data_IF_635604504101
#
_entry.id   IF_635604504101
#
_cell.length_a   1.000
_cell.length_b   1.000
_cell.length_c   1.000
_cell.angle_alpha   90.00
_cell.angle_beta   90.00
_cell.angle_gamma   90.00
#
_symmetry.space_group_name_H-M   'P 1'
#
loop_
_entity.id
_entity.type
_entity.pdbx_description
1 polymer ?
#
# COMPACT_ATOMS: atom_id res chain seq x y z
N UNK A 1 1.71 22.22 -9.61
CA UNK A 1 2.55 21.64 -8.40
C UNK A 1 3.34 20.31 -8.70
N UNK A 2 4.62 20.37 -9.04
CA UNK A 2 5.18 19.78 -9.48
C UNK A 2 5.97 18.92 -8.11
N UNK A 3 5.07 17.50 -8.17
CA UNK A 3 5.45 16.86 -7.17
C UNK A 3 6.68 16.42 -7.54
N UNK A 4 7.93 16.76 -6.22
CA UNK A 4 9.06 15.94 -6.33
C UNK A 4 9.42 14.84 -5.45
N UNK A 5 9.79 13.60 -6.10
CA UNK A 5 9.23 12.19 -6.01
C UNK A 5 10.00 11.74 -4.56
N UNK A 6 10.04 12.60 -3.50
CA UNK A 6 10.41 12.24 -2.20
C UNK A 6 9.55 12.44 -0.85
N UNK A 7 8.04 12.62 -1.50
CA UNK A 7 7.34 12.87 -0.43
C UNK A 7 6.01 11.88 -0.68
N UNK A 8 6.02 10.71 0.72
CA UNK A 8 5.17 9.91 0.56
C UNK A 8 4.09 9.91 1.65
N UNK A 9 4.10 10.81 2.49
CA UNK A 9 2.68 11.27 3.41
C UNK A 9 2.36 12.24 2.99
N UNK A 10 0.93 12.70 3.17
CA UNK A 10 0.02 13.91 2.56
C UNK A 10 -0.88 13.81 4.04
N UNK A 11 -1.09 15.04 4.43
CA UNK A 11 -2.03 14.79 5.43
C UNK A 11 -2.83 16.47 5.61
N UNK A 12 -4.18 16.08 5.46
CA UNK A 12 -5.29 17.26 5.53
C UNK A 12 -5.65 17.36 7.32
N UNK A 13 -5.94 18.52 7.50
CA UNK A 13 -6.95 19.00 8.67
C UNK A 13 -7.65 20.16 8.84
N UNK A 14 -8.67 19.79 9.81
CA UNK A 14 -9.77 20.40 9.36
C UNK A 14 -10.18 21.67 10.35
N UNK A 15 -10.10 22.27 9.59
CA UNK A 15 -10.44 24.36 10.57
C UNK A 15 -11.07 23.81 11.63
N UNK A 16 -12.74 23.33 11.46
CA UNK A 16 -13.72 23.29 12.22
C UNK A 16 -13.05 22.11 13.32
N UNK A 17 -12.78 21.17 12.66
CA UNK A 17 -12.59 20.01 13.71
C UNK A 17 -11.01 19.45 13.98
N UNK A 18 -10.43 20.56 14.48
CA UNK A 18 -9.25 20.04 15.02
C UNK A 18 -8.23 18.67 16.08
N UNK A 19 -9.38 18.14 15.81
CA UNK A 19 -9.42 16.73 16.89
C UNK A 19 -8.95 15.27 15.56
N UNK A 20 -9.56 16.13 14.16
CA UNK A 20 -9.48 15.26 13.23
C UNK A 20 -8.20 15.41 12.29
N UNK A 21 -7.98 14.17 11.20
CA UNK A 21 -6.84 14.63 10.47
C UNK A 21 -6.88 13.05 9.49
N UNK A 22 -7.02 13.56 8.19
CA UNK A 22 -6.82 12.54 7.46
C UNK A 22 -5.27 12.54 6.02
N UNK A 23 -4.96 11.26 6.82
CA UNK A 23 -3.54 11.13 5.88
C UNK A 23 -3.58 9.98 4.64
N UNK A 24 -2.79 10.33 3.62
CA UNK A 24 -2.63 9.43 2.63
C UNK A 24 -1.10 9.42 2.57
N UNK A 25 -0.82 7.51 2.68
CA UNK A 25 0.19 7.10 2.52
C UNK A 25 0.26 6.76 1.09
N UNK A 26 1.50 7.04 0.13
CA UNK A 26 1.67 6.32 -0.95
C UNK A 26 2.87 5.09 -0.42
N UNK A 27 2.38 3.67 -1.31
CA UNK A 27 2.74 2.63 -1.11
C UNK A 27 4.27 2.50 -1.69
N UNK A 28 5.38 2.27 -0.71
CA UNK A 28 6.62 2.38 -1.14
C UNK A 28 7.19 1.67 -1.94
N UNK A 29 7.73 2.05 -3.00
CA UNK A 29 8.62 1.12 -3.98
C UNK A 29 9.29 -0.07 -3.16
N UNK A 30 9.40 -1.16 -3.96
CA UNK A 30 10.10 -2.54 -3.50
C UNK A 30 9.38 -3.53 -2.30
N UNK A 31 8.03 -2.82 -2.25
CA UNK A 31 7.14 -3.77 -1.62
C UNK A 31 5.83 -4.11 -2.62
N UNK A 32 5.10 -4.82 -2.31
CA UNK A 32 3.46 -5.30 -2.88
C UNK A 32 2.53 -4.25 -2.65
N UNK A 33 2.40 -3.16 -2.24
CA UNK A 33 1.89 -1.58 -1.74
C UNK A 33 2.15 -0.85 -2.92
N UNK A 34 3.62 -0.73 -3.66
CA UNK A 34 4.01 0.29 -4.80
C UNK A 34 3.08 0.75 -5.31
N UNK A 35 3.16 2.40 -5.28
CA UNK A 35 2.27 3.07 -6.00
C UNK A 35 0.58 3.22 -5.61
N UNK A 36 0.37 2.43 -4.49
CA UNK A 36 -0.91 2.30 -4.19
C UNK A 36 -0.94 3.54 -3.34
N UNK A 37 -2.43 4.16 -3.07
CA UNK A 37 -2.57 4.73 -2.21
C UNK A 37 -3.52 4.26 -0.97
N UNK A 38 -3.28 4.63 0.44
CA UNK A 38 -3.47 4.09 1.37
C UNK A 38 -4.34 5.60 2.12
N UNK A 39 -5.67 5.02 2.69
CA UNK A 39 -6.12 6.32 3.55
C UNK A 39 -6.06 6.17 4.71
N UNK A 40 -6.17 7.18 5.89
CA UNK A 40 -6.31 6.61 7.05
C UNK A 40 -6.93 7.78 8.08
N UNK A 41 -7.59 8.01 8.48
CA UNK A 41 -8.70 8.82 8.87
C UNK A 41 -8.28 8.68 10.63
N UNK A 42 -7.76 9.85 11.16
CA UNK A 42 -7.34 9.93 12.70
C UNK A 42 -8.09 11.30 13.55
N UNK A 43 -8.37 10.23 14.95
CA UNK A 43 -8.83 10.59 15.65
C UNK A 43 -8.04 11.24 17.17
N UNK A 44 -7.69 12.85 17.52
CA UNK A 44 -7.52 12.76 18.44
C UNK A 44 -8.46 13.08 19.47
N UNK A 45 -8.20 11.97 20.43
CA UNK A 45 -9.67 11.77 21.35
C UNK A 45 -8.85 12.99 22.60
N UNK A 46 -10.17 13.22 24.12
CA UNK A 46 -9.87 14.32 24.53
C UNK A 46 -8.55 14.57 25.37
N UNK A 47 -8.46 12.86 25.67
CA UNK A 47 -6.97 12.99 26.78
C UNK A 47 -5.70 12.74 25.86
N UNK A 48 -5.65 13.09 24.57
CA UNK A 48 -4.32 13.45 23.79
C UNK A 48 -3.90 14.53 24.42
N UNK A 49 -2.57 13.99 24.33
CA UNK A 49 -1.70 13.00 24.38
C UNK A 49 -1.14 12.26 25.75
N UNK A 50 -1.87 11.80 26.46
CA UNK A 50 -2.04 11.22 27.78
C UNK A 50 -1.97 9.72 26.99
N UNK A 51 -2.96 10.11 26.21
CA UNK A 51 -3.33 8.43 25.30
C UNK A 51 -2.81 8.72 23.48
N UNK A 52 -2.68 7.74 22.89
CA UNK A 52 -2.58 7.70 21.44
C UNK A 52 -3.80 8.13 20.91
N UNK A 53 -3.87 8.92 19.44
CA UNK A 53 -4.54 9.51 18.36
C UNK A 53 -5.32 7.63 18.39
N UNK A 54 -6.67 7.76 18.20
CA UNK A 54 -7.59 6.59 17.09
C UNK A 54 -7.17 6.51 15.48
N UNK A 55 -6.78 5.48 14.87
CA UNK A 55 -6.55 5.88 13.66
C UNK A 55 -7.71 4.36 12.92
N UNK A 56 -8.17 4.73 12.06
CA UNK A 56 -8.85 4.19 11.17
C UNK A 56 -8.57 3.71 9.17
N UNK A 57 -8.04 2.91 9.09
CA UNK A 57 -8.43 2.58 7.91
C UNK A 57 -9.18 2.27 6.73
N UNK A 58 -9.17 3.02 5.54
CA UNK A 58 -10.11 3.01 4.71
C UNK A 58 -9.78 1.73 3.67
N UNK A 59 -10.42 1.00 4.39
CA UNK A 59 -10.38 -0.59 3.93
C UNK A 59 -10.49 -0.86 2.37
N UNK A 60 -11.87 -0.66 2.17
CA UNK A 60 -12.54 -1.06 1.32
C UNK A 60 -12.94 -2.27 1.62
N UNK A 61 -12.79 -2.74 2.90
CA UNK A 61 -13.60 -4.01 3.58
C UNK A 61 -12.77 -5.60 2.51
N UNK A 62 -11.20 -4.74 2.17
CA UNK A 62 -10.28 -5.61 2.01
C UNK A 62 -9.07 -5.76 3.05
N UNK A 63 -8.61 -7.08 3.27
CA UNK A 63 -7.75 -7.08 4.32
C UNK A 63 -5.93 -7.21 3.75
N UNK A 64 -4.97 -6.36 3.48
CA UNK A 64 -4.18 -5.98 2.87
C UNK A 64 -3.30 -6.33 3.33
N UNK A 65 -2.98 -6.64 4.94
CA UNK A 65 -2.03 -6.56 6.14
C UNK A 65 -2.80 -7.21 7.06
N UNK A 66 -1.51 -8.27 8.04
CA UNK A 66 -2.24 -8.65 9.59
C UNK A 66 -2.39 -7.50 9.79
N UNK A 67 -1.53 -6.32 9.90
CA UNK A 67 -1.65 -5.44 10.70
C UNK A 67 -3.22 -4.23 10.23
N UNK A 68 -3.59 -4.23 8.96
CA UNK A 68 -4.76 -3.58 7.94
C UNK A 68 -6.05 -4.71 8.17
N UNK A 69 -6.64 -4.64 8.86
CA UNK A 69 -7.96 -4.94 8.82
C UNK A 69 -9.43 -4.50 7.98
N UNK A 70 -9.92 -5.62 7.65
CA UNK A 70 -10.99 -5.58 6.62
C UNK A 70 -12.11 -4.53 7.40
N UNK A 71 -12.18 -4.45 8.57
CA UNK A 71 -12.66 -3.53 9.61
C UNK A 71 -11.97 -2.10 9.60
N UNK A 72 -11.04 -1.84 9.10
CA UNK A 72 -10.50 -0.87 9.21
C UNK A 72 -9.75 -0.40 10.67
N UNK A 73 -9.49 -1.61 11.55
CA UNK A 73 -8.81 -1.36 12.66
C UNK A 73 -7.31 -1.73 11.83
N UNK A 74 -6.40 -0.45 12.23
CA UNK A 74 -4.87 -0.39 12.39
C UNK A 74 -4.00 -0.66 13.71
N UNK A 75 -3.47 -2.24 13.44
CA UNK A 75 -2.73 -2.78 14.55
C UNK A 75 -1.24 -2.56 14.78
N UNK A 76 -0.84 -1.58 15.80
CA UNK A 76 0.08 -0.82 15.61
C UNK A 76 0.98 -0.81 17.27
N UNK A 77 2.16 -0.73 18.04
CA UNK A 77 2.43 -0.41 19.57
C UNK A 77 2.05 0.83 19.58
N UNK A 78 2.62 1.77 18.77
CA UNK A 78 2.34 2.64 19.12
C UNK A 78 0.88 3.45 19.16
N UNK A 79 -0.44 2.90 18.50
CA UNK A 79 -1.35 2.71 18.92
C UNK A 79 -2.27 2.03 20.49
N UNK A 80 -1.17 1.68 20.83
CA UNK A 80 -0.84 -0.04 21.85
C UNK A 80 -2.63 -0.32 21.53
N UNK A 81 -2.81 -0.86 20.16
CA UNK A 81 -3.55 -1.69 19.28
C UNK A 81 -3.23 -3.14 19.07
N UNK A 82 -1.69 -2.77 19.63
CA UNK A 82 -0.47 -4.29 19.10
C UNK A 82 0.61 -4.45 20.43
N UNK A 83 0.92 -5.60 20.63
CA UNK A 83 1.96 -5.94 21.56
C UNK A 83 3.18 -5.71 21.22
N UNK A 84 4.08 -4.65 21.91
CA UNK A 84 5.63 -4.69 21.63
C UNK A 84 5.84 -4.52 22.67
N UNK A 85 7.01 -4.33 22.92
CA UNK A 85 8.27 -3.44 23.93
C UNK A 85 7.24 -2.50 24.40
N UNK A 86 7.57 -2.18 25.59
CA UNK A 86 7.65 -0.90 26.47
C UNK A 86 7.76 0.21 25.67
N UNK A 87 8.92 0.36 24.73
CA UNK A 87 9.55 1.58 24.25
C UNK A 87 8.79 1.78 23.02
N UNK A 88 8.39 0.42 22.87
CA UNK A 88 7.88 0.56 21.35
C UNK A 88 5.98 1.16 21.24
N UNK A 89 5.65 1.01 22.66
CA UNK A 89 4.26 1.72 23.02
C UNK A 89 4.08 3.26 22.86
N UNK A 90 3.12 4.11 23.13
CA UNK A 90 2.67 5.41 22.98
C UNK A 90 3.28 5.69 24.15
N UNK A 91 4.07 6.66 24.31
CA UNK A 91 4.77 7.16 25.83
C UNK A 91 4.23 8.74 25.78
N UNK A 92 3.37 9.32 26.30
CA UNK A 92 2.70 10.94 26.64
C UNK A 92 4.23 11.33 26.63
N UNK A 93 3.73 13.18 26.00
CA UNK A 93 4.69 14.03 25.51
C UNK A 93 6.12 13.76 24.81
N UNK A 94 6.32 11.85 24.45
CA UNK A 94 7.12 12.05 23.40
C UNK A 94 7.18 11.45 22.14
N UNK A 95 5.60 10.53 21.94
CA UNK A 95 5.11 9.47 20.81
C UNK A 95 4.68 11.11 20.22
N UNK A 96 4.68 10.71 18.91
CA UNK A 96 3.73 11.93 17.63
C UNK A 96 3.18 11.14 16.53
N UNK A 97 2.03 12.09 16.28
CA UNK A 97 1.45 11.08 15.27
C UNK A 97 2.68 11.25 13.96
N UNK A 98 3.66 11.74 13.75
CA UNK A 98 4.45 11.87 12.75
C UNK A 98 4.79 10.14 12.67
N UNK A 99 5.41 9.72 13.79
CA UNK A 99 5.83 8.12 14.28
C UNK A 99 4.94 7.50 14.05
N UNK A 100 3.75 7.33 13.97
CA UNK A 100 2.55 6.37 13.95
C UNK A 100 2.27 6.58 12.41
N UNK A 101 2.85 7.74 11.52
CA UNK A 101 2.11 7.45 10.24
C UNK A 101 3.88 7.21 9.51
N UNK A 102 5.17 6.89 9.85
CA UNK A 102 5.70 6.69 9.59
C UNK A 102 6.16 5.33 10.30
N UNK A 103 5.64 4.29 11.01
CA UNK A 103 5.66 3.53 11.24
C UNK A 103 4.77 2.00 10.62
N UNK A 104 3.37 3.34 10.29
CA UNK A 104 2.62 2.48 9.10
C UNK A 104 3.31 2.57 7.84
N UNK A 105 3.78 3.09 7.33
CA UNK A 105 4.49 3.30 6.14
C UNK A 105 5.97 2.25 6.18
N UNK A 106 6.83 2.25 7.44
CA UNK A 106 7.91 1.67 7.69
C UNK A 106 7.53 -0.13 7.72
N UNK A 107 6.82 -0.27 8.62
CA UNK A 107 6.53 -1.53 9.36
C UNK A 107 5.08 -2.04 9.00
N UNK A 108 4.31 -1.65 8.44
CA UNK A 108 3.01 -2.61 8.00
C UNK A 108 3.47 -2.34 6.27
N UNK A 109 3.42 -1.57 5.51
CA UNK A 109 3.72 -1.68 4.15
C UNK A 109 5.06 -1.91 3.81
N UNK A 110 5.70 -3.28 4.25
CA UNK A 110 6.99 -3.12 4.07
C UNK A 110 6.72 -4.44 3.22
N UNK A 111 8.49 -4.90 2.58
CA UNK A 111 8.41 -5.75 1.34
C UNK A 111 8.04 -7.63 1.55
N UNK A 112 8.02 -7.49 3.06
CA UNK A 112 7.51 -9.14 3.22
C UNK A 112 6.20 -9.29 4.60
N UNK A 113 5.39 -8.49 3.80
CA UNK A 113 3.94 -8.25 5.17
C UNK A 113 3.78 -9.80 5.86
N UNK A 114 4.18 -10.59 5.08
CA UNK A 114 4.01 -12.59 5.16
C UNK A 114 4.38 -12.23 7.23
N UNK A 115 5.47 -11.57 7.27
CA UNK A 115 5.74 -11.68 8.42
C UNK A 115 5.68 -10.85 9.66
N UNK A 116 4.42 -9.69 8.81
CA UNK A 116 4.13 -9.19 9.95
C UNK A 116 3.18 -9.85 10.74
N UNK A 117 2.17 -11.60 10.95
CA UNK A 117 1.83 -11.69 11.44
C UNK A 117 2.71 -12.46 12.49
N UNK A 118 2.21 -12.78 14.31
CA UNK A 118 3.25 -12.50 15.03
C UNK A 118 3.85 -14.39 14.96
N UNK A 119 4.68 -14.29 14.88
CA UNK A 119 5.44 -15.43 15.40
C UNK A 119 5.97 -16.62 13.75
N UNK A 120 5.47 -15.49 12.96
CA UNK A 120 5.28 -16.13 11.41
C UNK A 120 7.56 -15.95 11.23
N UNK A 121 8.00 -15.03 11.80
CA UNK A 121 9.46 -15.57 11.63
C UNK A 121 10.42 -16.53 12.37
N UNK A 122 9.32 -16.69 13.57
CA UNK A 122 10.05 -18.17 14.03
C UNK A 122 9.60 -19.47 13.68
N UNK A 123 7.87 -19.28 12.94
CA UNK A 123 7.72 -20.84 12.50
C UNK A 123 8.05 -21.02 10.95
N UNK A 124 8.05 -19.62 10.33
CA UNK A 124 8.51 -20.22 9.02
C UNK A 124 9.76 -19.45 8.33
N UNK A 125 10.93 -20.77 8.60
CA UNK A 125 11.96 -20.24 8.52
C UNK A 125 12.92 -20.41 7.36
N UNK A 126 14.11 -20.12 6.45
CA UNK A 126 14.50 -19.90 5.26
C UNK A 126 13.33 -20.37 4.11
N UNK A 127 14.02 -21.31 3.17
CA UNK A 127 13.26 -21.30 1.68
C UNK A 127 11.51 -21.51 1.84
N UNK A 128 11.13 -21.80 3.14
CA UNK A 128 9.80 -22.33 2.57
C UNK A 128 8.93 -20.78 3.77
N UNK A 129 9.80 -20.07 4.18
CA UNK A 129 9.49 -18.84 4.52
C UNK A 129 9.40 -17.60 3.72
N UNK A 130 10.52 -17.60 2.40
CA UNK A 130 10.61 -17.22 1.52
C UNK A 130 10.00 -17.52 0.53
N UNK A 131 9.13 -18.74 0.78
CA UNK A 131 7.78 -18.80 -0.51
C UNK A 131 6.82 -18.35 -0.37
N UNK A 132 6.38 -18.87 1.14
CA UNK A 132 5.40 -18.28 1.50
C UNK A 132 4.96 -16.90 1.82
N UNK A 133 6.35 -15.75 1.91
CA UNK A 133 6.18 -14.59 1.69
C UNK A 133 5.91 -14.10 0.35
N UNK A 134 6.92 -14.68 -0.51
CA UNK A 134 6.32 -14.27 -2.15
C UNK A 134 5.43 -14.83 -2.27
N UNK A 135 4.45 -16.09 -1.92
CA UNK A 135 3.10 -15.89 -2.41
C UNK A 135 1.87 -14.80 -1.59
N UNK A 136 2.31 -14.68 -0.42
CA UNK A 136 1.65 -13.53 0.16
C UNK A 136 1.54 -12.10 -0.41
N UNK A 137 2.38 -11.85 -1.40
CA UNK A 137 2.85 -11.03 -1.97
C UNK A 137 2.26 -10.56 -2.83
N UNK A 138 2.19 -11.81 -3.98
CA UNK A 138 1.56 -12.13 -5.23
C UNK A 138 -0.43 -11.58 -4.72
N UNK A 139 -0.97 -12.23 -3.82
CA UNK A 139 -2.01 -11.83 -3.00
C UNK A 139 -2.40 -10.90 -2.93
N UNK A 140 -1.30 -9.93 -2.18
CA UNK A 140 -1.62 -8.56 -1.75
C UNK A 140 -1.39 -7.51 -2.90
N UNK A 141 -0.67 -7.82 -3.83
CA UNK A 141 -0.43 -6.99 -4.69
C UNK A 141 -2.13 -6.68 -5.44
N UNK A 142 -2.57 -8.29 -5.80
CA UNK A 142 -4.05 -7.63 -6.76
C UNK A 142 -5.06 -6.96 -5.64
N UNK A 143 -4.75 -7.43 -4.24
CA UNK A 143 -6.02 -6.38 -3.52
C UNK A 143 -5.56 -5.07 -3.39
N UNK A 144 -4.24 -4.67 -3.54
CA UNK A 144 -3.80 -3.39 -4.05
C UNK A 144 -3.94 -2.77 -5.12
N UNK A 145 -3.84 -3.35 -5.88
CA UNK A 145 -4.59 -3.12 -7.30
C UNK A 145 -5.93 -2.45 -7.57
N UNK A 146 -6.68 -3.50 -6.45
CA UNK A 146 -8.03 -3.04 -6.01
C UNK A 146 -8.31 -1.82 -5.45
N UNK A 147 -7.60 -1.83 -4.30
CA UNK A 147 -7.52 -0.33 -3.68
C UNK A 147 -7.24 0.98 -4.60
N UNK A 148 -6.59 0.43 -5.54
CA UNK A 148 -6.04 1.70 -6.50
C UNK A 148 -7.55 1.72 -7.31
N UNK A 149 -8.05 0.87 -7.63
CA UNK A 149 -9.34 0.98 -8.55
C UNK A 149 -10.63 1.52 -7.75
N UNK A 150 -10.50 1.20 -6.58
CA UNK A 150 -11.59 1.55 -5.86
C UNK A 150 -11.09 3.18 -5.59
N UNK A 151 -10.17 3.32 -4.70
CA UNK A 151 -9.73 4.81 -4.91
C UNK A 151 -9.81 5.53 -5.94
N UNK A 152 -9.31 5.47 -7.13
CA UNK A 152 -9.63 6.23 -8.32
C UNK A 152 -11.30 6.86 -8.82
N UNK A 153 -12.15 5.53 -8.35
CA UNK A 153 -13.67 5.61 -8.07
C UNK A 153 -14.33 6.29 -7.16
N UNK A 154 -13.55 6.44 -6.27
CA UNK A 154 -14.01 7.12 -4.72
C UNK A 154 -12.96 7.81 -4.59
N UNK A 155 -12.66 8.39 -4.89
CA UNK A 155 -11.27 9.29 -3.97
C UNK A 155 -11.97 10.00 -2.65
N UNK A 156 -10.91 9.79 -1.69
CA UNK A 156 -10.91 10.60 -0.29
C UNK A 156 -11.53 11.91 -0.35
N UNK A 157 -12.75 12.35 0.32
CA UNK A 157 -12.79 13.86 0.24
C UNK A 157 -11.42 14.41 0.86
N UNK A 158 -11.11 16.05 0.10
CA UNK A 158 -10.30 16.76 0.11
C UNK A 158 -8.82 15.79 -0.36
N UNK A 159 -8.71 15.08 -1.56
CA UNK A 159 -8.11 14.24 -1.41
C UNK A 159 -7.95 14.12 -3.45
N UNK A 160 -9.18 14.70 -3.93
CA UNK A 160 -9.97 14.28 -5.05
C UNK A 160 -8.82 14.44 -6.25
N UNK A 161 -7.98 15.60 -5.88
CA UNK A 161 -7.28 16.51 -6.79
C UNK A 161 -5.65 15.50 -6.74
N UNK A 162 -5.63 15.06 -5.44
CA UNK A 162 -3.96 14.60 -5.25
C UNK A 162 -4.23 13.36 -6.28
N UNK A 163 -5.00 12.81 -5.67
CA UNK A 163 -5.89 11.28 -6.29
C UNK A 163 -5.70 10.98 -7.66
N UNK A 164 -6.13 11.96 -8.53
CA UNK A 164 -6.33 12.40 -10.12
C UNK A 164 -4.68 12.47 -10.23
N UNK A 165 -4.17 13.15 -9.66
CA UNK A 165 -2.82 13.68 -10.02
C UNK A 165 -1.44 12.62 -9.87
N UNK A 166 -1.43 11.88 -8.80
CA UNK A 166 -1.13 11.16 -8.41
C UNK A 166 -1.48 9.51 -9.60
N UNK A 167 -2.04 9.62 -9.72
CA UNK A 167 -2.56 8.00 -11.05
C UNK A 167 -2.25 8.73 -12.15
N UNK A 168 -2.27 9.69 -12.65
CA UNK A 168 -2.00 10.34 -14.10
C UNK A 168 -0.64 10.25 -14.25
N UNK A 169 0.25 10.77 -13.27
CA UNK A 169 1.35 10.53 -13.01
C UNK A 169 2.22 9.20 -12.63
N UNK A 170 1.80 7.97 -12.01
CA UNK A 170 2.02 6.57 -12.21
C UNK A 170 1.82 5.51 -12.91
N UNK A 171 0.62 6.32 -13.77
CA UNK A 171 -0.15 4.72 -14.40
C UNK A 171 0.21 4.06 -15.23
N UNK A 172 1.78 4.60 -16.18
CA UNK A 172 2.59 4.13 -17.08
C UNK A 172 3.37 3.15 -16.50
N UNK A 173 3.80 3.65 -14.88
CA UNK A 173 4.52 2.02 -14.33
C UNK A 173 4.17 1.52 -13.28
N UNK A 174 2.56 1.57 -13.10
CA UNK A 174 1.97 0.76 -12.32
C UNK A 174 1.94 -0.68 -13.82
N UNK A 175 1.48 -0.19 -14.76
CA UNK A 175 1.23 -1.19 -16.13
C UNK A 175 2.06 -1.31 -16.17
N UNK A 176 3.23 -0.91 -16.52
CA UNK A 176 5.03 -1.78 -16.89
C UNK A 176 4.87 -2.60 -15.77
N UNK A 177 5.23 -2.30 -14.34
CA UNK A 177 4.96 -3.33 -13.71
C UNK A 177 4.16 -4.18 -13.33
N UNK A 178 3.14 -4.70 -13.48
CA UNK A 178 1.89 -5.49 -13.60
C UNK A 178 2.59 -6.72 -15.03
N UNK A 179 2.50 -5.94 -16.10
CA UNK A 179 3.46 -6.32 -17.23
C UNK A 179 4.33 -7.33 -16.98
N UNK A 180 5.42 -7.04 -16.29
CA UNK A 180 6.76 -7.73 -15.71
C UNK A 180 6.15 -8.61 -14.83
N UNK A 181 5.33 -8.28 -13.49
CA UNK A 181 5.06 -9.42 -12.83
C UNK A 181 4.20 -10.83 -13.36
N UNK A 182 3.26 -10.49 -14.58
CA UNK A 182 2.59 -11.19 -15.64
C UNK A 182 3.74 -12.10 -16.57
N UNK A 183 5.07 -11.58 -16.60
CA UNK A 183 5.73 -11.80 -17.20
C UNK A 183 6.50 -13.07 -16.16
N UNK A 184 6.80 -12.93 -15.01
CA UNK A 184 7.14 -14.08 -13.93
C UNK A 184 8.05 -13.05 -13.40
N UNK A 185 8.53 -11.81 -13.36
CA UNK A 185 9.24 -10.78 -12.44
C UNK A 185 8.66 -10.80 -10.77
N UNK A 186 9.42 -10.74 -9.83
CA UNK A 186 8.95 -10.78 -8.34
C UNK A 186 8.12 -9.82 -8.42
N UNK A 187 6.63 -9.75 -7.82
CA UNK A 187 6.42 -8.88 -6.75
C UNK A 187 7.11 -7.98 -5.84
N UNK A 188 7.14 -6.59 -6.43
CA UNK A 188 8.05 -5.89 -5.61
C UNK A 188 9.15 -5.44 -6.25
N UNK A 189 9.79 -6.16 -7.00
CA UNK A 189 11.00 -5.70 -7.56
C UNK A 189 11.20 -4.64 -8.79
N UNK A 190 12.12 -3.70 -8.56
CA UNK A 190 11.79 -2.64 -9.43
C UNK A 190 12.25 -2.86 -10.62
N UNK A 191 11.15 -2.71 -11.65
CA UNK A 191 10.96 -2.56 -12.98
C UNK A 191 11.66 -1.48 -13.26
N UNK A 192 12.44 -1.25 -14.23
CA UNK A 192 12.88 -0.08 -15.26
C UNK A 192 12.58 -0.49 -16.68
N UNK A 193 11.95 0.12 -17.83
CA UNK A 193 12.08 0.25 -18.91
C UNK A 193 12.82 -0.55 -19.71
N UNK A 194 13.01 -1.39 -20.41
CA UNK A 194 14.39 -2.13 -20.99
C UNK A 194 15.67 -2.76 -20.11
N UNK A 195 15.89 -3.31 -19.07
CA UNK A 195 16.22 -3.96 -18.69
C UNK A 195 15.70 -5.22 -17.78
N UNK A 196 15.66 -6.13 -18.42
CA UNK A 196 15.40 -7.51 -17.54
C UNK A 196 16.94 -7.99 -17.46
N UNK A 197 17.32 -7.37 -16.34
CA UNK A 197 18.15 -8.69 -15.43
C UNK A 197 17.53 -10.06 -14.79
N UNK A 198 16.68 -10.58 -15.69
CA UNK A 198 15.98 -11.92 -15.68
C UNK A 198 17.08 -13.38 -15.38
N UNK A 199 17.21 -13.10 -14.09
CA UNK A 199 17.88 -14.47 -13.64
C UNK A 199 16.96 -15.37 -14.20
N UNK A 200 17.34 -16.17 -14.66
CA UNK A 200 16.39 -17.17 -15.30
C UNK A 200 16.03 -18.86 -14.17
N UNK A 201 16.90 -18.53 -13.07
CA UNK A 201 16.56 -19.65 -12.21
C UNK A 201 15.73 -18.78 -10.97
N UNK A 202 14.77 -17.90 -10.90
CA UNK A 202 13.30 -17.69 -10.31
C UNK A 202 12.26 -17.09 -10.69
N UNK A 203 11.92 -17.67 -11.97
CA UNK A 203 10.79 -17.79 -12.74
C UNK A 203 9.41 -18.14 -11.78
N UNK A 204 8.62 -18.24 -10.80
CA UNK A 204 7.91 -19.22 -10.44
C UNK A 204 6.68 -18.00 -9.96
N UNK A 205 6.12 -17.17 -10.39
CA UNK A 205 4.62 -16.49 -10.30
C UNK A 205 3.86 -17.66 -10.58
N UNK A 206 2.67 -17.84 -9.70
CA UNK A 206 1.52 -18.51 -9.81
C UNK A 206 0.76 -18.13 -11.28
N UNK A 207 0.61 -19.81 -11.58
CA UNK A 207 -0.43 -19.15 -13.21
C UNK A 207 -1.79 -18.38 -12.61
N UNK A 208 -2.36 -18.68 -11.77
CA UNK A 208 -3.57 -17.81 -10.94
C UNK A 208 -3.11 -15.99 -11.06
N UNK A 209 -2.58 -16.02 -10.17
CA UNK A 209 -1.85 -14.57 -9.95
C UNK A 209 -1.42 -14.19 -11.89
N UNK A 210 -0.79 -14.55 -12.51
CA UNK A 210 -0.82 -14.24 -13.63
C UNK A 210 -1.96 -14.20 -14.60
N UNK A 211 -3.09 -14.88 -14.18
CA UNK A 211 -4.28 -14.82 -15.08
C UNK A 211 -4.78 -13.21 -13.74
N UNK A 212 -4.97 -13.34 -12.81
CA UNK A 212 -5.45 -12.43 -11.75
C UNK A 212 -4.93 -10.82 -12.18
N UNK A 213 -3.78 -10.85 -12.63
CA UNK A 213 -3.25 -8.96 -12.74
C UNK A 213 -3.96 -9.25 -14.14
N UNK A 214 -3.26 -10.41 -15.18
CA UNK A 214 -4.10 -9.71 -16.63
C UNK A 214 -5.78 -8.75 -16.63
N UNK A 215 -6.29 -9.68 -15.71
CA UNK A 215 -7.64 -9.01 -15.34
C UNK A 215 -7.87 -7.49 -14.97
N UNK A 216 -6.93 -7.27 -13.99
CA UNK A 216 -6.67 -5.89 -13.03
C UNK A 216 -6.34 -5.16 -14.00
N UNK A 217 -5.33 -5.61 -15.14
CA UNK A 217 -4.46 -4.65 -16.19
C UNK A 217 -6.01 -4.27 -16.96
N UNK A 218 -6.36 -4.81 -17.69
CA UNK A 218 -8.01 -4.23 -18.21
C UNK A 218 -8.69 -3.00 -17.15
N UNK A 219 -8.93 -3.64 -16.02
CA UNK A 219 -9.89 -2.75 -15.18
C UNK A 219 -9.25 -1.88 -14.89
N UNK A 220 -7.90 -1.73 -14.73
CA UNK A 220 -6.38 -0.16 -14.08
C UNK A 220 -6.41 0.70 -15.69
N UNK A 221 -6.51 -0.13 -17.03
CA UNK A 221 -6.27 0.70 -17.86
C UNK A 221 -7.98 1.48 -18.60
N UNK A 222 -8.78 1.14 -17.95
CA UNK A 222 -10.38 1.14 -18.51
C UNK A 222 -10.20 2.93 -17.59
N UNK A 223 -9.71 3.18 -16.43
CA UNK A 223 -9.93 3.49 -15.29
C UNK A 223 -9.18 4.02 -15.01
N UNK A 224 -7.81 4.31 -15.74
CA UNK A 224 -6.24 5.32 -15.87
C UNK A 224 -7.00 6.33 -16.58
N UNK A 225 -7.67 5.58 -18.06
CA UNK A 225 -8.04 6.68 -19.64
C UNK A 225 -8.85 7.43 -18.87
N UNK A 226 -10.07 7.03 -18.29
CA UNK A 226 -11.26 7.61 -17.72
C UNK A 226 -10.53 9.41 -16.51
N UNK A 227 -9.59 8.39 -15.74
CA UNK A 227 -8.67 9.23 -15.03
C UNK A 227 -7.64 10.39 -15.88
N UNK A 228 -7.84 10.70 -17.24
CA UNK A 228 -6.86 11.02 -17.78
C UNK A 228 -5.48 10.40 -18.39
N UNK A 229 -5.51 9.81 -17.81
CA UNK A 229 -3.50 9.20 -17.84
C UNK A 229 -3.07 9.17 -19.46
N UNK A 230 -2.29 9.54 -20.04
CA UNK A 230 -1.78 9.15 -21.14
C UNK A 230 -0.97 7.94 -21.05
N UNK A 231 -0.89 7.55 -22.52
CA UNK A 231 0.27 6.41 -23.25
C UNK A 231 -0.83 4.89 -22.62
N UNK A 232 -1.71 4.90 -21.75
CA UNK A 232 -2.28 3.87 -20.97
C UNK A 232 -2.74 2.51 -22.18
N UNK A 233 -3.04 2.91 -23.62
CA UNK A 233 -3.86 2.38 -24.58
C UNK A 233 -2.74 1.21 -24.97
N UNK A 234 -1.30 1.26 -25.01
CA UNK A 234 -0.80 0.28 -25.25
C UNK A 234 -0.62 -1.04 -24.61
N UNK A 235 -1.32 -1.11 -23.12
CA UNK A 235 -1.68 -2.15 -22.60
C UNK A 235 -2.97 -2.59 -22.57
N UNK A 236 -3.43 -1.88 -23.47
CA UNK A 236 -4.86 -2.35 -24.04
C UNK A 236 -4.41 -4.50 -24.53
N UNK A 237 -4.68 -5.30 -24.44
CA UNK A 237 -4.43 -6.62 -24.46
C UNK A 237 -5.73 -7.05 -25.93
N UNK A 238 -5.54 -6.73 -27.03
CA UNK A 238 -6.32 -7.32 -27.87
C UNK A 238 -6.64 -8.47 -27.49
N UNK A 239 -8.33 -8.47 -27.52
CA UNK A 239 -9.15 -9.87 -27.40
C UNK A 239 -8.99 -11.04 -28.09
#
# INVERSE_FOLDING_TARGET
MIFTSTETIFVRVYEARMDLLRAVIVGPAGTPYHDGLFVFDVLFPPNYPSVPPMVYYYSGGLRLNPNLYDCGKVCLSLLNTWNGKKTEMWIPGKSTMLQVLVSIQGLILNAKPFFNEPGYENMYVGEDGERRSKQYNEDVFILSLKTMVYTIRRPPKHFEDFVVGHFRQRAHDILVACKAYKEGSQVGSMVKEGTQDVNEHEMSTSHEFKEAVGKMMKTLVTNFIKNGSKDCEQFQVSA
#
